data_IF_602770100788
#
_entry.id   IF_602770100788
#
_cell.length_a   1.000
_cell.length_b   1.000
_cell.length_c   1.000
_cell.angle_alpha   90.00
_cell.angle_beta   90.00
_cell.angle_gamma   90.00
#
_symmetry.space_group_name_H-M   'P 1'
#
loop_
_entity.id
_entity.type
_entity.pdbx_description
1 polymer ?
#
# COMPACT_ATOMS: atom_id res chain seq x y z
N UNK A 1 -14.31 -27.05 64.98
CA UNK A 1 -14.99 -27.88 64.66
C UNK A 1 -14.31 -28.96 63.79
N UNK A 2 -13.66 -29.90 64.55
CA UNK A 2 -12.97 -31.07 64.00
C UNK A 2 -13.85 -32.48 63.93
N UNK A 3 -14.25 -33.02 62.64
CA UNK A 3 -14.24 -34.36 62.47
C UNK A 3 -13.94 -35.38 61.08
N UNK A 4 -13.75 -36.28 61.27
CA UNK A 4 -13.14 -37.22 60.04
C UNK A 4 -14.30 -37.93 59.98
N UNK A 5 -14.18 -38.68 59.19
CA UNK A 5 -14.53 -40.07 58.82
C UNK A 5 -14.60 -40.32 57.21
N UNK A 6 -13.87 -40.52 56.61
CA UNK A 6 -13.13 -42.07 56.32
C UNK A 6 -14.64 -42.86 55.58
N UNK A 7 -14.47 -43.40 53.97
CA UNK A 7 -14.21 -44.39 53.54
C UNK A 7 -15.77 -45.34 53.76
N UNK A 8 -16.40 -45.46 52.59
CA UNK A 8 -16.36 -46.89 51.84
C UNK A 8 -16.54 -47.07 50.10
N UNK A 9 -15.99 -47.24 49.54
CA UNK A 9 -16.51 -47.58 48.10
C UNK A 9 -17.95 -48.76 47.77
N UNK A 10 -18.06 -48.45 46.55
CA UNK A 10 -18.59 -49.43 45.98
C UNK A 10 -18.17 -49.59 44.19
N UNK A 11 -17.44 -50.67 43.73
CA UNK A 11 -16.86 -50.91 42.49
C UNK A 11 -17.89 -51.39 41.17
N UNK A 12 -17.88 -50.10 40.28
CA UNK A 12 -18.86 -50.82 38.81
C UNK A 12 -17.38 -50.60 38.02
N UNK A 13 -17.66 -51.68 37.43
CA UNK A 13 -16.32 -52.30 35.94
C UNK A 13 -16.35 -51.38 34.56
N UNK A 14 -15.58 -51.03 33.66
CA UNK A 14 -15.65 -50.31 32.90
C UNK A 14 -16.43 -50.77 31.55
N UNK A 15 -16.99 -50.03 31.48
CA UNK A 15 -17.80 -50.02 29.64
C UNK A 15 -16.66 -49.37 28.70
N UNK A 16 -16.65 -50.02 27.80
CA UNK A 16 -15.56 -50.03 26.63
C UNK A 16 -15.78 -48.68 25.86
N UNK A 17 -15.19 -47.74 25.63
CA UNK A 17 -15.57 -46.28 25.10
C UNK A 17 -15.53 -46.88 23.28
N UNK A 18 -16.77 -45.69 23.65
CA UNK A 18 -17.31 -45.44 22.58
C UNK A 18 -16.07 -44.70 21.62
N UNK A 19 -16.32 -45.48 20.18
CA UNK A 19 -14.97 -44.60 19.34
C UNK A 19 -15.46 -43.46 18.88
N UNK A 20 -14.66 -42.66 19.40
CA UNK A 20 -14.70 -41.02 18.94
C UNK A 20 -14.25 -41.35 17.58
N UNK A 21 -15.31 -40.83 16.38
CA UNK A 21 -14.90 -40.53 14.93
C UNK A 21 -14.55 -39.33 15.14
N UNK A 22 -12.92 -39.45 14.42
CA UNK A 22 -12.43 -38.59 13.91
C UNK A 22 -12.63 -37.73 13.05
N UNK A 23 -13.23 -36.42 13.49
CA UNK A 23 -13.53 -35.38 12.15
C UNK A 23 -12.35 -35.66 11.67
N UNK A 24 -11.88 -35.83 10.47
CA UNK A 24 -10.78 -35.48 9.83
C UNK A 24 -11.23 -34.23 9.16
N UNK A 25 -10.53 -33.38 9.87
CA UNK A 25 -10.29 -31.85 9.89
C UNK A 25 -9.76 -31.30 8.11
N UNK A 26 -10.71 -31.15 7.54
CA UNK A 26 -10.81 -30.78 6.15
C UNK A 26 -9.31 -30.23 5.85
N UNK A 27 -8.16 -30.51 4.81
CA UNK A 27 -7.20 -30.64 4.39
C UNK A 27 -6.91 -28.82 4.26
N UNK A 28 -6.19 -27.82 4.73
CA UNK A 28 -6.04 -26.28 4.63
C UNK A 28 -5.97 -26.12 3.24
N UNK A 29 -6.54 -25.14 2.34
CA UNK A 29 -6.52 -24.60 0.46
C UNK A 29 -5.13 -24.63 0.56
N UNK A 30 -4.83 -24.92 -0.91
CA UNK A 30 -3.73 -25.15 -1.61
C UNK A 30 -3.21 -23.85 -1.80
N UNK A 31 -1.97 -23.27 -1.34
CA UNK A 31 -1.72 -22.00 -1.51
C UNK A 31 -1.76 -21.17 -3.02
N UNK A 32 -2.58 -20.36 -2.78
CA UNK A 32 -2.61 -19.92 -4.34
C UNK A 32 -1.93 -19.29 -5.17
N UNK A 33 -0.94 -19.95 -6.22
CA UNK A 33 -0.24 -19.56 -7.07
C UNK A 33 -0.40 -18.28 -7.24
N UNK A 34 0.57 -17.55 -6.43
CA UNK A 34 1.15 -16.03 -6.52
C UNK A 34 1.09 -15.75 -8.39
N UNK A 35 0.48 -14.75 -8.93
CA UNK A 35 1.21 -14.32 -10.02
C UNK A 35 3.11 -14.06 -9.79
N UNK A 36 3.73 -14.81 -10.63
CA UNK A 36 4.78 -14.14 -11.10
C UNK A 36 4.92 -12.84 -11.17
N UNK A 37 5.29 -11.77 -10.23
CA UNK A 37 5.95 -10.83 -9.96
C UNK A 37 7.19 -10.47 -11.14
N UNK A 38 7.15 -10.23 -12.71
CA UNK A 38 7.85 -10.27 -13.87
C UNK A 38 8.58 -8.67 -13.67
N UNK A 39 9.49 -8.71 -13.70
CA UNK A 39 10.61 -7.52 -13.83
C UNK A 39 10.32 -6.26 -14.15
N UNK A 40 10.17 -5.35 -13.19
CA UNK A 40 10.31 -3.87 -13.76
C UNK A 40 11.33 -3.80 -14.86
N UNK A 41 10.68 -2.63 -15.66
CA UNK A 41 11.12 -2.38 -16.82
C UNK A 41 12.61 -1.70 -16.56
N UNK A 42 13.51 -1.97 -17.16
CA UNK A 42 14.86 -1.13 -16.88
C UNK A 42 15.02 0.44 -16.38
N UNK A 43 15.49 0.98 -15.70
CA UNK A 43 15.39 2.31 -15.29
C UNK A 43 15.93 3.37 -16.18
N UNK A 44 14.91 4.33 -16.57
CA UNK A 44 15.35 5.32 -17.57
C UNK A 44 16.86 5.79 -17.18
N UNK A 45 17.22 5.72 -18.17
CA UNK A 45 18.72 6.27 -18.20
C UNK A 45 18.70 7.81 -17.07
N UNK A 46 19.29 7.52 -15.89
CA UNK A 46 20.36 9.27 -15.51
C UNK A 46 19.37 10.43 -15.94
N UNK A 47 18.61 10.99 -15.07
CA UNK A 47 18.19 11.98 -14.75
C UNK A 47 18.96 12.70 -13.64
N UNK A 48 19.05 14.35 -13.65
CA UNK A 48 20.38 15.24 -13.51
C UNK A 48 20.83 14.74 -11.93
N UNK A 49 21.88 15.17 -11.70
CA UNK A 49 22.40 15.34 -10.10
C UNK A 49 21.89 16.25 -9.78
N UNK A 50 20.71 16.87 -9.80
CA UNK A 50 19.62 17.84 -9.08
C UNK A 50 18.49 17.14 -8.51
N UNK A 51 17.98 18.51 -8.03
CA UNK A 51 16.17 18.21 -7.73
C UNK A 51 15.39 17.85 -9.20
N UNK A 52 14.26 17.65 -8.64
CA UNK A 52 13.36 17.45 -10.11
C UNK A 52 12.46 18.78 -10.15
N UNK A 53 12.52 19.15 -9.31
CA UNK A 53 12.06 20.67 -9.32
C UNK A 53 12.42 21.12 -7.88
N UNK A 54 12.32 22.83 -7.47
CA UNK A 54 12.43 23.41 -6.49
C UNK A 54 11.36 24.52 -6.46
N UNK A 55 10.87 24.43 -5.18
CA UNK A 55 9.62 26.10 -4.93
C UNK A 55 10.41 27.17 -3.54
N UNK A 56 9.49 27.92 -3.42
CA UNK A 56 10.18 28.95 -2.41
C UNK A 56 8.64 29.14 -2.17
N UNK A 57 8.98 28.70 -0.51
CA UNK A 57 7.71 28.99 0.47
C UNK A 57 7.24 30.92 0.22
N UNK A 58 5.89 31.40 0.16
CA UNK A 58 5.52 32.43 0.48
C UNK A 58 6.27 33.42 1.55
N UNK A 59 6.66 34.58 1.51
CA UNK A 59 6.98 35.12 3.05
C UNK A 59 8.25 34.25 3.64
N UNK A 60 9.08 33.87 3.02
CA UNK A 60 10.49 33.61 3.45
C UNK A 60 11.33 34.29 2.47
N UNK A 61 11.97 35.20 2.56
CA UNK A 61 13.17 36.17 1.77
C UNK A 61 14.44 34.75 1.79
N UNK A 62 14.72 34.14 0.82
CA UNK A 62 15.71 32.93 1.06
C UNK A 62 15.35 31.55 1.32
N UNK A 63 13.97 31.30 1.54
CA UNK A 63 13.16 30.20 1.73
C UNK A 63 13.43 28.94 0.58
N UNK A 64 14.07 28.06 0.28
CA UNK A 64 13.77 26.98 -0.83
C UNK A 64 13.89 25.61 -0.04
N UNK A 65 12.86 24.74 -1.03
CA UNK A 65 12.24 23.48 -0.98
C UNK A 65 12.64 23.06 -1.93
N UNK A 66 13.59 21.97 -2.34
CA UNK A 66 14.12 20.97 -3.09
C UNK A 66 13.51 19.73 -3.43
N UNK A 67 12.97 19.61 -4.51
CA UNK A 67 12.37 18.33 -4.28
C UNK A 67 12.13 16.97 -4.98
N UNK A 68 12.72 15.82 -4.67
CA UNK A 68 13.13 14.77 -5.19
C UNK A 68 12.73 13.03 -5.32
N UNK A 69 12.16 13.15 -6.41
CA UNK A 69 11.73 11.57 -6.55
C UNK A 69 12.47 10.17 -6.25
N UNK A 70 11.94 9.43 -5.01
CA UNK A 70 12.87 8.27 -5.26
C UNK A 70 11.68 7.03 -6.01
N UNK A 71 12.48 5.93 -6.32
CA UNK A 71 11.88 4.96 -6.79
C UNK A 71 11.87 3.40 -5.92
N UNK A 72 11.02 2.87 -5.65
CA UNK A 72 10.83 2.37 -4.73
C UNK A 72 12.13 1.31 -5.12
N UNK A 73 12.91 0.73 -3.73
CA UNK A 73 14.23 0.05 -3.90
C UNK A 73 15.61 0.24 -4.46
N UNK A 74 15.56 1.47 -5.27
CA UNK A 74 16.24 1.63 -6.61
C UNK A 74 17.45 2.43 -5.52
N UNK A 75 18.87 2.34 -5.82
CA UNK A 75 19.63 2.76 -5.52
C UNK A 75 19.78 4.43 -6.01
N UNK A 76 19.55 5.76 -5.32
CA UNK A 76 19.59 7.08 -5.91
C UNK A 76 20.34 7.76 -5.08
N UNK A 77 21.90 7.68 -5.16
CA UNK A 77 23.13 8.24 -4.24
C UNK A 77 23.29 9.73 -4.78
N UNK A 78 22.49 9.90 -5.63
CA UNK A 78 23.08 11.78 -5.58
C UNK A 78 21.68 12.37 -4.93
N UNK A 79 20.39 11.86 -4.35
CA UNK A 79 20.21 12.75 -3.17
C UNK A 79 21.07 13.01 -1.80
N UNK A 80 21.49 11.93 -1.62
CA UNK A 80 22.08 12.16 -0.55
C UNK A 80 23.43 12.70 -0.52
N UNK A 81 24.31 12.78 -1.97
CA UNK A 81 25.47 13.60 -2.16
C UNK A 81 24.85 14.99 -2.55
N UNK A 82 23.56 15.10 -3.37
CA UNK A 82 23.02 17.03 -2.89
C UNK A 82 22.75 17.13 -1.67
N UNK A 83 22.51 16.39 -0.39
CA UNK A 83 22.26 16.79 0.76
C UNK A 83 23.51 16.22 1.60
N UNK A 84 24.49 16.33 1.66
CA UNK A 84 25.89 16.22 2.02
C UNK A 84 26.62 17.47 1.36
N UNK A 85 26.45 17.71 0.36
CA UNK A 85 26.75 18.69 -0.58
C UNK A 85 26.19 20.41 -0.21
N UNK A 86 24.96 20.45 0.25
CA UNK A 86 24.04 21.93 0.06
C UNK A 86 24.19 22.15 1.82
N UNK A 87 24.06 20.55 2.36
CA UNK A 87 23.31 20.96 3.81
C UNK A 87 22.41 21.51 4.22
N UNK A 88 21.48 21.32 3.86
CA UNK A 88 19.78 21.61 4.10
C UNK A 88 19.76 21.95 5.62
N UNK A 89 18.56 22.80 5.72
CA UNK A 89 18.42 22.91 7.22
C UNK A 89 18.01 21.44 7.98
N UNK A 90 16.61 21.26 6.77
CA UNK A 90 16.26 19.75 6.97
C UNK A 90 15.88 18.68 5.87
N UNK A 91 15.81 17.69 5.96
CA UNK A 91 15.43 16.78 5.25
C UNK A 91 13.93 16.17 5.63
N UNK A 92 12.73 16.25 4.83
CA UNK A 92 11.76 15.65 5.08
C UNK A 92 11.28 14.76 4.18
N UNK A 93 11.18 13.97 4.64
CA UNK A 93 10.57 12.45 3.66
C UNK A 93 9.43 11.86 4.08
N UNK A 94 8.87 10.94 3.17
CA UNK A 94 7.76 10.28 3.16
C UNK A 94 7.47 9.47 4.27
N UNK A 95 8.32 8.40 4.19
CA UNK A 95 8.35 7.38 4.99
C UNK A 95 9.23 7.29 6.17
N UNK A 96 7.92 6.65 7.06
CA UNK A 96 8.47 6.50 8.63
C UNK A 96 9.25 5.52 8.81
N UNK A 97 10.73 5.61 9.42
CA UNK A 97 11.38 4.34 9.42
C UNK A 97 10.89 3.56 10.85
N UNK A 98 9.71 4.11 11.56
CA UNK A 98 9.35 3.68 12.64
C UNK A 98 8.31 3.95 12.89
N UNK A 99 7.41 3.19 13.55
CA UNK A 99 5.54 3.63 14.28
C UNK A 99 5.63 4.83 14.56
N UNK A 100 6.73 5.14 15.92
CA UNK A 100 6.91 6.37 16.61
C UNK A 100 7.63 7.77 16.23
N UNK A 101 8.19 7.17 14.56
CA UNK A 101 8.40 8.84 14.36
C UNK A 101 7.49 8.82 13.24
N UNK A 102 6.59 8.25 12.53
CA UNK A 102 5.68 8.34 11.83
C UNK A 102 3.89 8.57 12.35
N UNK A 103 4.19 8.91 13.92
CA UNK A 103 2.75 8.95 14.67
C UNK A 103 2.40 10.30 14.66
N UNK A 104 3.12 11.75 14.43
CA UNK A 104 2.64 12.89 13.91
C UNK A 104 3.80 13.33 12.40
N UNK A 105 2.95 14.18 11.66
CA UNK A 105 3.46 14.37 10.63
C UNK A 105 4.62 15.96 11.35
N UNK A 106 5.85 16.66 10.73
CA UNK A 106 6.70 17.20 10.62
C UNK A 106 7.58 16.88 11.77
N UNK A 107 7.10 15.84 12.85
CA UNK A 107 8.30 15.04 13.74
C UNK A 107 9.62 14.88 13.18
N UNK A 108 10.47 16.53 14.21
CA UNK A 108 11.79 16.30 14.02
C UNK A 108 12.70 15.33 14.71
N UNK A 109 13.62 15.09 14.30
CA UNK A 109 14.85 14.14 14.66
C UNK A 109 15.96 14.71 14.16
N UNK A 110 16.99 14.79 15.69
CA UNK A 110 18.16 14.78 15.46
C UNK A 110 19.29 13.34 15.67
N UNK A 111 20.43 13.84 15.46
CA UNK A 111 21.22 12.60 15.51
C UNK A 111 21.33 12.36 17.28
N UNK A 112 20.91 13.14 17.68
CA UNK A 112 20.82 13.18 19.43
C UNK A 112 19.96 12.31 19.96
N UNK A 113 18.74 12.97 19.31
CA UNK A 113 17.17 11.72 20.33
C UNK A 113 17.38 10.41 19.75
N UNK A 114 17.71 10.22 18.38
CA UNK A 114 17.28 9.24 17.41
C UNK A 114 18.58 8.05 18.41
N UNK A 115 19.36 7.78 19.55
CA UNK A 115 20.28 7.59 20.04
C UNK A 115 19.10 6.74 20.98
N UNK A 116 18.25 7.34 21.51
CA UNK A 116 17.29 6.68 22.82
C UNK A 116 16.57 5.18 22.46
N UNK A 117 16.11 5.29 21.00
CA UNK A 117 14.97 4.16 20.03
C UNK A 117 15.65 3.22 19.98
N UNK A 118 16.05 1.77 20.70
CA UNK A 118 16.48 1.20 20.43
C UNK A 118 16.34 -0.51 19.17
N UNK A 119 15.51 0.85 17.97
CA UNK A 119 15.65 -0.17 16.76
C UNK A 119 16.16 0.32 15.86
N UNK A 120 16.22 -0.02 14.73
CA UNK A 120 17.01 -0.07 13.00
C UNK A 120 16.82 1.37 12.88
N UNK A 121 16.87 2.55 13.31
CA UNK A 121 16.79 4.14 13.38
C UNK A 121 18.49 4.14 13.87
N UNK A 122 19.13 3.08 14.67
CA UNK A 122 20.31 3.04 14.95
C UNK A 122 21.42 2.50 14.13
N UNK A 123 21.09 1.94 13.27
CA UNK A 123 22.06 1.69 12.23
C UNK A 123 22.28 2.63 11.19
N UNK A 124 21.12 3.91 10.39
CA UNK A 124 21.62 4.86 10.19
C UNK A 124 21.99 5.91 10.68
N UNK A 125 22.07 6.26 12.27
CA UNK A 125 23.03 6.52 13.04
C UNK A 125 24.32 6.06 13.05
N UNK A 126 24.18 4.76 12.75
CA UNK A 126 26.40 4.05 13.06
C UNK A 126 26.82 4.41 11.95
N UNK A 127 26.06 4.49 11.05
CA UNK A 127 26.74 4.98 9.46
C UNK A 127 26.56 6.39 9.83
N UNK A 128 26.24 7.09 10.11
CA UNK A 128 26.06 8.66 9.61
C UNK A 128 26.98 8.76 11.38
N UNK A 129 27.50 8.55 11.77
CA UNK A 129 28.20 8.42 12.79
C UNK A 129 29.84 8.25 12.74
N UNK A 130 29.77 7.09 11.79
CA UNK A 130 31.22 6.78 11.33
C UNK A 130 31.60 8.12 9.97
N UNK A 131 30.78 8.18 9.09
CA UNK A 131 30.90 9.35 7.91
C UNK A 131 31.19 10.62 8.72
N UNK A 132 30.51 10.51 9.89
CA UNK A 132 30.88 12.06 10.52
C UNK A 132 32.79 12.08 11.01
N UNK A 133 32.69 10.86 11.71
CA UNK A 133 34.41 10.42 12.23
C UNK A 133 35.59 10.45 10.92
N UNK A 134 35.07 9.89 10.09
CA UNK A 134 36.38 10.02 8.72
C UNK A 134 36.39 11.06 8.20
N UNK A 135 35.11 12.19 9.02
CA UNK A 135 35.77 13.56 8.19
C UNK A 135 34.62 13.53 6.61
N UNK A 136 34.38 12.23 6.16
CA UNK A 136 33.70 11.85 5.18
C UNK A 136 32.20 12.90 4.59
N UNK A 137 31.44 13.16 5.92
CA UNK A 137 30.80 13.98 5.63
C UNK A 137 30.97 15.17 5.14
N UNK A 138 32.18 15.95 5.26
CA UNK A 138 33.04 16.99 4.71
C UNK A 138 33.51 16.29 3.39
N UNK A 139 33.72 15.54 2.58
CA UNK A 139 34.41 15.22 1.74
C UNK A 139 34.15 13.96 0.78
N UNK A 140 32.11 14.04 0.62
CA UNK A 140 31.65 12.84 -0.24
C UNK A 140 31.99 12.91 -1.78
N UNK A 141 32.27 11.93 -2.72
CA UNK A 141 31.98 10.71 -2.08
C UNK A 141 33.44 10.01 -1.13
N UNK A 142 33.19 9.59 0.13
CA UNK A 142 34.13 9.22 0.81
C UNK A 142 33.74 7.09 0.80
N UNK A 143 34.50 6.90 1.77
CA UNK A 143 34.35 5.47 2.14
C UNK A 143 33.21 4.68 2.36
N UNK A 144 33.12 5.19 3.53
CA UNK A 144 31.55 5.00 4.37
C UNK A 144 30.41 5.46 3.87
N UNK A 145 30.29 6.37 2.78
CA UNK A 145 29.22 7.08 1.74
C UNK A 145 29.43 6.07 0.26
N UNK A 146 30.37 5.41 -0.14
CA UNK A 146 30.29 4.21 -1.04
C UNK A 146 29.32 3.01 -0.42
N UNK A 147 30.12 2.30 0.24
CA UNK A 147 29.13 1.05 1.15
C UNK A 147 27.80 1.43 1.30
N UNK A 148 27.48 2.60 2.24
CA UNK A 148 26.37 3.10 2.15
C UNK A 148 25.36 2.86 0.67
N UNK A 149 25.87 3.61 -0.16
CA UNK A 149 25.02 3.51 -1.29
C UNK A 149 25.40 1.81 -2.04
N UNK A 150 25.93 1.50 -1.64
CA UNK A 150 25.95 -0.22 -1.95
C UNK A 150 24.50 -0.80 -1.29
N UNK A 151 23.92 -0.09 -0.22
CA UNK A 151 23.05 -1.07 1.04
C UNK A 151 21.44 -0.58 0.71
N UNK A 152 21.44 0.65 0.76
CA UNK A 152 20.59 1.49 0.84
C UNK A 152 19.47 2.09 -0.43
N UNK A 153 18.73 2.33 -0.61
CA UNK A 153 17.52 3.13 -1.60
C UNK A 153 18.20 4.83 -1.59
N UNK A 154 17.42 5.07 -2.39
CA UNK A 154 17.20 6.86 -2.47
C UNK A 154 17.08 7.08 -1.25
N UNK A 155 16.03 7.00 -0.69
CA UNK A 155 15.18 7.58 0.88
C UNK A 155 16.07 7.60 2.10
N UNK A 156 16.60 5.81 2.12
CA UNK A 156 17.28 5.59 3.19
C UNK A 156 18.91 6.17 3.26
N UNK A 157 19.02 6.65 1.76
CA UNK A 157 20.34 7.05 1.42
C UNK A 157 20.46 8.94 2.16
N UNK A 158 19.01 9.83 2.00
CA UNK A 158 19.00 10.72 2.29
C UNK A 158 18.80 10.73 3.75
N UNK A 159 18.08 10.17 4.48
CA UNK A 159 18.33 9.73 5.93
C UNK A 159 20.05 9.73 6.31
N UNK A 160 20.69 8.83 5.77
CA UNK A 160 21.97 9.12 6.48
C UNK A 160 22.50 10.23 6.10
N UNK A 161 22.36 11.07 4.96
CA UNK A 161 22.85 12.30 4.57
C UNK A 161 22.67 13.02 5.68
N UNK A 162 21.16 12.96 5.88
CA UNK A 162 20.36 14.59 6.78
C UNK A 162 21.36 14.24 8.30
N UNK A 163 21.77 13.12 9.05
CA UNK A 163 22.02 12.83 10.05
C UNK A 163 23.68 13.12 10.11
N UNK A 164 24.24 12.09 8.76
CA UNK A 164 25.76 12.97 9.18
C UNK A 164 26.00 14.51 8.72
N UNK A 165 24.73 15.75 8.14
CA UNK A 165 25.39 16.98 7.75
C UNK A 165 24.80 17.56 9.03
N UNK A 166 23.95 17.05 10.24
CA UNK A 166 23.58 17.67 11.10
C UNK A 166 22.32 18.05 10.56
N UNK A 167 21.87 17.95 9.89
CA UNK A 167 20.30 18.23 9.22
C UNK A 167 19.04 18.03 10.03
N UNK A 168 18.05 18.33 10.25
CA UNK A 168 16.73 18.04 10.85
C UNK A 168 16.29 17.24 10.37
N UNK A 169 15.93 15.66 10.27
CA UNK A 169 15.24 14.87 9.61
C UNK A 169 13.61 14.99 10.26
N UNK A 170 12.99 14.89 9.02
CA UNK A 170 11.20 15.25 9.80
C UNK A 170 10.53 14.47 8.20
N UNK A 171 9.35 13.73 9.09
CA UNK A 171 8.69 12.61 8.75
C UNK A 171 7.30 13.82 7.99
N UNK A 172 7.50 13.81 6.69
CA UNK A 172 6.41 15.15 5.96
C UNK A 172 5.04 14.37 5.81
N UNK A 173 4.90 12.91 5.85
CA UNK A 173 3.89 12.11 5.25
C UNK A 173 2.37 12.39 6.84
N UNK A 174 1.12 11.87 6.14
CA UNK A 174 0.16 11.94 7.09
C UNK A 174 0.53 10.85 7.78
N UNK A 175 0.28 10.36 9.40
CA UNK A 175 0.45 9.09 9.99
C UNK A 175 -0.30 7.82 9.29
N UNK A 176 -0.21 6.96 8.76
CA UNK A 176 -0.47 5.66 8.33
C UNK A 176 -1.85 5.32 8.69
N UNK A 177 -1.99 5.17 10.15
CA UNK A 177 -3.29 5.01 10.67
C UNK A 177 -4.08 6.04 10.51
N UNK A 178 -3.80 7.03 10.24
CA UNK A 178 -4.61 8.07 9.93
C UNK A 178 -5.65 8.01 8.56
N UNK A 179 -4.24 7.70 7.50
CA UNK A 179 -4.65 7.39 6.26
C UNK A 179 -5.36 5.84 6.24
N UNK A 180 -5.34 5.37 6.76
CA UNK A 180 -6.31 4.07 6.71
C UNK A 180 -7.45 4.26 7.37
N UNK A 181 -7.59 4.71 8.18
CA UNK A 181 -8.99 4.90 8.85
C UNK A 181 -9.52 5.96 7.77
N UNK A 182 -9.31 7.02 7.46
CA UNK A 182 -9.88 7.44 6.28
C UNK A 182 -10.58 6.90 5.12
N UNK A 183 -9.43 5.93 4.79
CA UNK A 183 -9.91 4.99 3.48
C UNK A 183 -10.78 4.11 3.94
N UNK A 184 -10.79 3.64 4.98
CA UNK A 184 -12.46 2.62 5.47
C UNK A 184 -13.76 3.57 6.30
N UNK A 185 -13.31 4.87 6.65
CA UNK A 185 -14.62 5.49 6.98
C UNK A 185 -15.43 6.81 5.47
N UNK A 186 -14.68 7.20 5.18
CA UNK A 186 -14.80 8.24 4.04
C UNK A 186 -15.48 7.79 2.69
N UNK A 187 -14.58 6.96 1.61
CA UNK A 187 -15.55 6.81 0.63
C UNK A 187 -16.48 5.71 0.70
N UNK A 188 -17.58 5.95 -0.45
CA UNK A 188 -18.89 5.01 0.07
C UNK A 188 -18.22 3.68 -0.78
N UNK A 189 -19.04 2.64 -1.19
CA UNK A 189 -18.69 1.45 -1.53
C UNK A 189 -18.26 1.79 -3.46
N UNK A 190 -19.38 2.66 -3.82
CA UNK A 190 -19.22 2.64 -4.97
C UNK A 190 -17.79 3.40 -5.40
N UNK A 191 -17.81 4.43 -4.98
CA UNK A 191 -16.05 5.33 -4.94
C UNK A 191 -14.88 4.14 -5.04
N UNK A 192 -14.79 2.73 -3.93
CA UNK A 192 -14.12 1.98 -3.37
C UNK A 192 -13.70 1.03 -4.99
N UNK A 193 -15.05 0.73 -5.31
CA UNK A 193 -15.51 -0.24 -6.44
C UNK A 193 -14.96 0.59 -8.09
N UNK A 194 -15.19 1.65 -7.90
CA UNK A 194 -14.36 2.88 -9.14
C UNK A 194 -13.02 2.59 -9.34
N UNK A 195 -12.23 2.99 -7.71
CA UNK A 195 -10.78 3.36 -7.21
C UNK A 195 -10.69 1.55 -7.53
N UNK A 196 -10.65 0.44 -7.39
CA UNK A 196 -10.44 -0.66 -7.74
C UNK A 196 -10.72 -1.16 -9.38
N UNK A 197 -11.61 -0.42 -10.18
CA UNK A 197 -11.62 -0.45 -11.25
C UNK A 197 -10.75 -0.06 -12.17
N UNK A 198 -10.20 0.97 -11.29
CA UNK A 198 -9.47 2.15 -12.50
C UNK A 198 -7.52 2.13 -12.12
N UNK A 199 -7.46 0.84 -10.96
CA UNK A 199 -6.18 0.18 -10.78
C UNK A 199 -6.46 -1.19 -11.64
N UNK A 200 -7.59 -1.90 -11.35
CA UNK A 200 -7.83 -2.88 -12.64
C UNK A 200 -7.13 -2.66 -14.31
N UNK A 201 -7.55 -1.75 -14.59
CA UNK A 201 -8.07 -0.75 -16.11
C UNK A 201 -6.25 -0.26 -16.25
N UNK A 202 -5.45 0.09 -15.11
CA UNK A 202 -4.08 -0.12 -14.98
C UNK A 202 -3.58 -0.67 -15.22
N UNK A 203 -3.29 -2.00 -14.00
CA UNK A 203 -2.27 -3.24 -15.05
C UNK A 203 -2.82 -3.43 -16.25
N UNK A 204 -3.98 -3.44 -16.78
CA UNK A 204 -4.12 -4.08 -17.85
C UNK A 204 -4.01 -3.51 -19.04
N UNK A 205 -3.58 -2.22 -19.17
CA UNK A 205 -3.35 -1.43 -19.80
C UNK A 205 -1.21 -1.17 -20.00
N UNK A 206 -0.61 -1.76 -19.41
CA UNK A 206 0.35 -1.83 -18.53
C UNK A 206 1.30 -3.18 -18.79
N UNK A 207 0.43 -4.76 -18.63
CA UNK A 207 -0.02 -5.82 -19.28
C UNK A 207 -0.04 -5.89 -20.81
N UNK A 208 -0.38 -4.81 -21.47
CA UNK A 208 -0.44 -4.87 -23.05
C UNK A 208 0.23 -3.96 -23.60
N UNK A 209 1.18 -2.91 -23.08
CA UNK A 209 1.67 -1.97 -23.59
C UNK A 209 1.00 -0.41 -23.97
N UNK A 210 0.03 -0.45 -23.37
CA UNK A 210 -0.77 0.76 -23.84
C UNK A 210 -0.45 1.74 -22.74
N UNK A 211 -0.61 3.14 -23.60
CA UNK A 211 -0.42 4.07 -22.36
C UNK A 211 -1.33 4.37 -21.45
N UNK A 212 -1.02 4.41 -20.25
CA UNK A 212 -2.07 4.34 -19.09
C UNK A 212 -3.11 5.32 -19.39
N UNK A 213 -4.31 5.37 -18.96
CA UNK A 213 -5.85 6.10 -19.42
C UNK A 213 -5.39 7.55 -18.48
N UNK A 214 -5.04 8.91 -19.41
CA UNK A 214 -4.60 10.29 -18.63
C UNK A 214 -5.23 10.68 -17.30
N UNK A 215 -4.21 10.57 -16.57
CA UNK A 215 -4.56 11.08 -15.31
C UNK A 215 -5.93 12.04 -14.86
N UNK A 216 -5.82 12.75 -16.00
CA UNK A 216 -6.63 14.39 -15.96
C UNK A 216 -7.87 14.00 -16.07
N UNK A 217 -8.26 12.58 -16.61
CA UNK A 217 -9.62 11.85 -16.75
C UNK A 217 -9.96 11.27 -15.57
N UNK A 218 -9.26 11.40 -14.41
CA UNK A 218 -9.90 10.72 -13.51
C UNK A 218 -10.13 12.08 -12.52
N UNK A 219 -11.26 12.67 -12.11
CA UNK A 219 -11.59 13.10 -11.32
C UNK A 219 -10.86 12.85 -10.03
N UNK A 220 -10.20 13.53 -9.61
CA UNK A 220 -9.51 12.97 -7.95
C UNK A 220 -11.05 12.94 -7.10
N UNK A 221 -11.33 11.46 -7.40
CA UNK A 221 -11.95 10.81 -6.23
C UNK A 221 -12.12 10.68 -4.45
N UNK A 222 -12.69 10.33 -3.70
CA UNK A 222 -12.74 9.86 -2.27
C UNK A 222 -11.05 9.19 -2.02
N UNK A 223 -10.81 7.92 -2.94
CA UNK A 223 -9.77 7.35 -2.71
C UNK A 223 -8.54 8.39 -3.31
N UNK A 224 -8.18 8.21 -4.19
CA UNK A 224 -7.02 8.65 -5.08
C UNK A 224 -6.77 10.39 -4.01
N UNK A 225 -7.80 11.11 -3.77
CA UNK A 225 -8.14 12.33 -2.78
C UNK A 225 -7.11 11.82 -1.10
N UNK A 226 -7.74 10.82 -0.60
CA UNK A 226 -6.76 10.48 0.50
C UNK A 226 -5.30 9.73 0.50
N UNK A 227 -5.21 8.82 -0.42
CA UNK A 227 -4.01 8.31 -0.88
C UNK A 227 -2.99 9.13 -1.45
N UNK A 228 -3.77 10.30 -2.36
CA UNK A 228 -2.49 10.99 -2.74
C UNK A 228 -2.45 12.48 -2.67
N UNK A 229 -3.39 13.28 -3.11
CA UNK A 229 -3.48 14.60 -2.96
C UNK A 229 -3.76 14.83 -1.30
N UNK A 230 -4.37 14.93 -0.50
CA UNK A 230 -4.10 14.83 0.73
C UNK A 230 -2.94 14.60 1.74
N UNK A 231 -2.16 13.51 1.10
CA UNK A 231 -0.79 13.52 1.38
C UNK A 231 0.27 14.37 0.84
N UNK A 232 0.00 15.11 -0.47
CA UNK A 232 0.94 15.47 -0.66
C UNK A 232 0.90 17.24 0.00
N UNK A 233 -0.54 17.69 -0.24
CA UNK A 233 -0.89 18.91 0.21
C UNK A 233 -0.07 18.75 2.10
N UNK A 234 -0.09 17.76 3.05
CA UNK A 234 0.20 17.87 3.93
C UNK A 234 2.12 17.50 4.29
N UNK A 235 2.61 17.25 3.03
CA UNK A 235 3.97 16.90 2.26
C UNK A 235 4.73 18.73 2.02
N UNK A 236 3.45 19.18 1.34
CA UNK A 236 4.13 20.33 1.19
C UNK A 236 4.08 21.47 1.98
N UNK A 237 3.14 21.15 2.99
CA UNK A 237 2.34 22.21 4.65
C UNK A 237 4.25 21.72 5.38
N UNK A 238 4.50 20.55 5.52
CA UNK A 238 5.47 20.42 6.39
C UNK A 238 6.78 20.96 6.13
N UNK A 239 6.69 20.79 4.42
CA UNK A 239 8.56 21.59 4.37
C UNK A 239 8.52 22.74 4.24
N UNK A 240 7.29 23.30 3.76
CA UNK A 240 7.00 24.98 3.85
C UNK A 240 7.57 25.44 5.22
N UNK A 241 7.04 25.15 6.11
CA UNK A 241 6.95 25.56 7.40
C UNK A 241 8.62 25.52 7.93
N UNK A 242 9.24 24.11 7.61
CA UNK A 242 10.32 23.91 8.24
C UNK A 242 11.14 25.14 7.40
N UNK A 243 10.56 25.26 6.23
CA UNK A 243 11.88 25.91 5.33
C UNK A 243 11.65 27.44 5.53
N UNK A 244 10.62 27.92 6.34
CA UNK A 244 10.22 28.99 6.96
C UNK A 244 11.29 29.08 8.39
N UNK A 245 10.71 28.39 9.23
CA UNK A 245 11.43 28.29 10.20
C UNK A 245 13.34 28.02 10.12
N UNK A 246 13.99 27.10 9.55
CA UNK A 246 15.30 27.57 8.91
C UNK A 246 15.65 28.99 8.71
N UNK A 247 15.03 29.38 7.31
CA UNK A 247 14.91 30.86 7.01
C UNK A 247 15.55 32.18 8.13
N UNK A 248 14.67 31.68 8.86
CA UNK A 248 14.44 32.41 10.08
C UNK A 248 15.94 32.41 11.10
N UNK A 249 16.45 31.09 11.01
CA UNK A 249 17.68 31.06 11.78
C UNK A 249 18.79 30.78 11.15
N UNK A 250 18.97 31.80 10.05
CA UNK A 250 19.77 31.64 9.11
C UNK A 250 20.17 30.79 8.38
N UNK A 251 19.54 29.59 8.07
CA UNK A 251 19.95 28.50 7.42
C UNK A 251 19.72 28.09 6.46
N UNK A 252 20.41 27.14 5.74
CA UNK A 252 20.28 26.30 4.48
C UNK A 252 18.57 26.13 4.01
N UNK A 253 18.26 26.04 2.75
CA UNK A 253 16.69 25.63 2.49
C UNK A 253 16.69 23.98 2.67
N UNK A 254 15.39 23.64 2.51
CA UNK A 254 14.88 21.87 2.75
C UNK A 254 15.34 20.75 1.62
N UNK A 255 15.08 20.20 1.92
CA UNK A 255 15.18 18.97 1.11
C UNK A 255 14.00 17.85 1.16
N UNK A 256 12.65 17.75 0.47
CA UNK A 256 11.93 17.03 0.43
C UNK A 256 12.12 15.59 -0.56
N UNK A 257 11.50 14.69 -0.22
CA UNK A 257 12.49 13.12 -0.86
C UNK A 257 10.96 11.79 -0.90
N UNK A 258 10.52 12.26 -1.96
CA UNK A 258 9.40 11.39 -1.40
C UNK A 258 8.99 10.66 -3.06
N UNK A 259 8.29 9.40 -3.39
CA UNK A 259 7.76 8.81 -4.04
C UNK A 259 7.73 9.23 -4.91
N UNK A 260 8.24 9.04 -6.40
CA UNK A 260 8.26 9.80 -7.94
C UNK A 260 6.86 9.53 -8.49
N UNK A 261 5.98 9.05 -7.78
CA UNK A 261 4.30 9.12 -7.54
C UNK A 261 3.63 10.30 -7.17
N UNK A 262 3.88 11.38 -6.03
CA UNK A 262 3.95 12.16 -5.87
C UNK A 262 4.39 13.27 -6.20
N UNK A 263 5.34 13.90 -7.31
CA UNK A 263 5.72 14.51 -7.97
C UNK A 263 4.79 15.24 -8.77
N UNK A 264 4.19 14.58 -9.68
CA UNK A 264 3.23 15.72 -10.60
C UNK A 264 2.30 16.23 -10.07
N UNK A 265 1.57 15.31 -8.78
CA UNK A 265 0.74 16.21 -7.82
C UNK A 265 1.15 17.08 -6.89
N UNK A 266 2.21 17.26 -6.25
CA UNK A 266 2.89 18.05 -5.26
C UNK A 266 3.25 19.29 -6.24
N UNK A 267 3.95 18.86 -7.30
CA UNK A 267 3.98 20.73 -8.37
C UNK A 267 2.79 21.26 -8.95
N UNK A 268 1.50 20.41 -9.04
CA UNK A 268 0.20 20.97 -9.29
C UNK A 268 -0.37 21.69 -8.23
N UNK A 269 -0.05 21.13 -6.84
CA UNK A 269 -0.88 21.88 -5.53
C UNK A 269 0.09 23.17 -5.44
N UNK A 270 1.43 22.96 -5.43
CA UNK A 270 1.90 23.47 -5.18
C UNK A 270 2.02 24.99 -6.21
N UNK A 271 2.11 24.73 -7.68
CA UNK A 271 1.90 25.94 -8.36
C UNK A 271 0.47 26.53 -8.65
N UNK A 272 -0.82 25.67 -8.03
CA UNK A 272 -2.72 26.11 -8.36
C UNK A 272 -2.66 26.92 -6.06
N UNK A 273 -1.96 26.52 -5.87
CA UNK A 273 -1.70 27.06 -4.06
C UNK A 273 -3.06 26.35 -3.07
N UNK A 274 -3.33 25.11 -4.31
CA UNK A 274 -4.72 24.64 -3.32
C UNK A 274 -4.40 23.58 -2.22
N UNK A 275 -2.78 23.71 -2.02
CA UNK A 275 -2.60 22.39 -0.88
C UNK A 275 -2.95 23.48 0.62
N UNK A 276 -3.14 24.64 0.34
CA UNK A 276 -3.75 25.28 1.68
C UNK A 276 -4.76 25.25 1.99
N UNK A 277 -5.87 25.02 0.60
CA UNK A 277 -7.24 24.79 0.81
C UNK A 277 -7.69 23.42 1.39
N UNK A 278 -6.49 22.27 1.12
CA UNK A 278 -6.78 20.93 1.10
C UNK A 278 -6.14 20.93 2.52
N UNK A 279 -5.24 21.70 2.88
CA UNK A 279 -4.60 21.36 4.46
C UNK A 279 -5.55 22.45 5.31
N UNK A 280 -6.61 23.51 5.14
CA UNK A 280 -7.73 23.97 6.15
C UNK A 280 -7.31 24.08 6.84
N UNK A 281 -6.00 24.75 7.31
CA UNK A 281 -5.37 25.32 8.84
C UNK A 281 -4.41 26.10 8.60
N UNK A 282 -3.99 27.20 9.61
CA UNK A 282 -2.87 27.94 9.74
C UNK A 282 -1.58 27.12 10.32
N UNK A 283 -1.56 25.60 10.65
CA UNK A 283 -0.27 24.95 10.59
C UNK A 283 -0.79 23.48 10.83
N UNK A 284 0.25 23.26 10.03
CA UNK A 284 0.12 21.41 9.31
C UNK A 284 -0.62 20.22 10.77
N UNK A 285 -0.19 21.24 11.70
CA UNK A 285 -0.63 20.00 13.39
C UNK A 285 -2.03 20.05 13.71
N UNK A 286 -2.64 21.15 12.92
CA UNK A 286 -4.19 21.50 13.41
C UNK A 286 -4.92 21.23 12.21
N UNK A 287 -4.12 20.64 11.26
CA UNK A 287 -5.26 20.48 9.72
C UNK A 287 -6.02 18.96 10.27
N UNK A 288 -7.55 19.11 9.69
CA UNK A 288 -8.11 18.29 9.92
C UNK A 288 -7.59 17.08 9.00
N UNK A 289 -7.19 16.77 8.09
CA UNK A 289 -6.54 15.83 7.76
C UNK A 289 -5.68 15.22 8.59
N UNK A 290 -5.05 15.66 9.45
CA UNK A 290 -4.59 14.70 10.73
C UNK A 290 -5.18 14.28 11.54
N UNK A 291 -6.96 14.08 11.51
CA UNK A 291 -7.63 13.74 12.82
C UNK A 291 -8.05 12.46 11.69
N UNK A 292 -7.87 11.35 12.71
CA UNK A 292 -8.25 9.95 11.94
C UNK A 292 -10.04 10.37 12.39
N UNK A 293 -10.76 9.27 11.68
CA UNK A 293 -11.96 9.29 11.95
C UNK A 293 -12.31 8.13 13.46
N UNK A 294 -13.05 8.74 13.76
CA UNK A 294 -13.94 7.41 14.63
C UNK A 294 -14.43 6.09 13.93
N UNK A 295 -13.53 5.41 14.38
CA UNK A 295 -14.24 3.73 14.24
C UNK A 295 -14.48 3.08 14.96
N UNK A 296 -15.28 3.04 15.97
CA UNK A 296 -15.78 2.88 17.15
C UNK A 296 -16.72 1.46 16.74
N UNK A 297 -17.59 0.61 18.03
CA UNK A 297 -18.05 -0.20 17.57
C UNK A 297 -19.39 -0.39 16.95
N UNK A 298 -20.11 1.08 16.96
CA UNK A 298 -21.12 1.46 16.11
C UNK A 298 -20.68 1.55 14.70
N UNK A 299 -19.32 1.80 14.19
CA UNK A 299 -19.42 2.26 12.85
C UNK A 299 -19.32 0.55 12.52
N UNK A 300 -18.21 0.05 12.81
CA UNK A 300 -17.58 -1.46 12.82
C UNK A 300 -18.43 -2.51 12.47
N UNK A 301 -19.87 -2.22 13.36
CA UNK A 301 -20.90 -2.85 13.40
C UNK A 301 -22.38 -2.22 12.07
N UNK A 302 -21.86 -1.12 11.44
CA UNK A 302 -23.28 -0.53 10.37
C UNK A 302 -23.24 -1.69 9.40
N UNK A 303 -24.58 -1.70 8.91
CA UNK A 303 -24.56 -2.89 7.81
C UNK A 303 -23.85 -2.62 6.49
N UNK A 304 -23.26 -3.79 6.09
CA UNK A 304 -22.21 -3.86 4.96
C UNK A 304 -20.60 -3.02 5.10
N UNK A 305 -20.52 -2.95 6.39
CA UNK A 305 -18.95 -2.70 7.08
C UNK A 305 -17.76 -3.56 6.93
N UNK A 306 -18.65 -4.89 6.83
CA UNK A 306 -17.66 -6.13 6.50
C UNK A 306 -17.27 -5.89 5.15
N UNK A 307 -18.70 -6.00 4.13
CA UNK A 307 -18.29 -5.88 2.50
C UNK A 307 -17.30 -4.51 2.40
N UNK A 308 -17.45 -3.41 2.68
CA UNK A 308 -16.86 -2.16 2.70
C UNK A 308 -15.13 -2.93 2.88
N UNK A 309 -15.02 -3.56 4.06
CA UNK A 309 -13.67 -3.75 4.29
C UNK A 309 -13.04 -4.61 3.67
N UNK A 310 -13.58 -5.66 2.82
CA UNK A 310 -13.01 -6.53 1.83
C UNK A 310 -13.10 -6.09 0.83
N UNK A 311 -13.39 -4.80 0.47
CA UNK A 311 -13.05 -4.51 -0.81
C UNK A 311 -12.05 -3.62 -0.91
N UNK A 312 -11.56 -2.54 0.12
CA UNK A 312 -10.98 -2.20 0.68
C UNK A 312 -9.33 -2.70 0.71
N UNK A 313 -9.27 -4.30 1.43
CA UNK A 313 -8.90 -4.79 1.71
C UNK A 313 -7.86 -5.13 -0.11
N UNK A 314 -8.94 -5.45 -1.15
CA UNK A 314 -9.01 -6.10 -2.25
C UNK A 314 -8.20 -5.27 -3.55
N UNK A 315 -8.42 -3.96 -3.19
CA UNK A 315 -8.23 -2.36 -3.77
C UNK A 315 -6.40 -2.36 -3.38
N UNK A 316 -6.50 -2.33 -2.13
CA UNK A 316 -5.14 -2.18 -1.22
C UNK A 316 -4.16 -3.64 -2.19
N UNK A 317 -4.54 -4.49 -1.93
CA UNK A 317 -3.50 -5.81 -2.36
C UNK A 317 -3.39 -5.93 -3.93
N UNK A 318 -4.12 -4.84 -4.72
CA UNK A 318 -3.97 -4.23 -6.09
C UNK A 318 -2.55 -3.27 -5.79
N UNK A 319 -2.96 -2.20 -5.06
CA UNK A 319 -2.31 -0.94 -5.39
C UNK A 319 -1.17 -0.75 -4.18
N UNK A 320 -0.89 -1.43 -3.36
CA UNK A 320 0.08 -1.58 -2.95
C UNK A 320 1.36 -2.75 -2.38
N UNK A 321 2.39 -2.68 -2.21
CA UNK A 321 3.27 -3.56 -1.42
C UNK A 321 3.12 -4.55 -0.42
N UNK A 322 3.20 -5.77 0.05
CA UNK A 322 2.76 -6.55 1.22
C UNK A 322 2.81 -5.97 2.84
N UNK A 323 3.70 -5.30 3.10
CA UNK A 323 4.02 -4.66 4.14
C UNK A 323 3.46 -3.30 4.31
N UNK A 324 2.28 -2.83 3.34
CA UNK A 324 1.69 -2.00 3.87
C UNK A 324 0.18 -2.45 3.83
N UNK A 325 0.25 -3.60 3.88
CA UNK A 325 -1.48 -4.81 3.98
C UNK A 325 -0.92 -5.27 5.31
N UNK A 326 0.12 -5.75 6.02
CA UNK A 326 0.55 -6.17 7.29
C UNK A 326 0.12 -4.28 8.08
N UNK A 327 0.38 -3.18 7.76
CA UNK A 327 -0.25 -2.45 8.71
C UNK A 327 -0.85 -2.01 8.79
N UNK A 328 -2.25 -2.23 7.50
CA UNK A 328 -3.11 -2.29 7.76
C UNK A 328 -4.37 -3.12 8.87
N UNK A 329 -4.03 -4.32 9.28
CA UNK A 329 -4.40 -5.06 10.14
C UNK A 329 -4.57 -4.58 11.35
N UNK A 330 -3.38 -3.82 11.41
CA UNK A 330 -2.95 -3.34 12.77
C UNK A 330 -3.15 -2.09 13.25
N UNK A 331 -3.38 -1.29 12.05
CA UNK A 331 -4.13 0.02 12.20
C UNK A 331 -5.55 -0.06 12.57
N UNK A 332 -6.37 -0.89 11.67
CA UNK A 332 -7.95 -0.87 11.27
C UNK A 332 -8.73 -2.01 12.52
N UNK A 333 -9.82 -1.40 13.01
CA UNK A 333 -10.48 -2.09 13.72
C UNK A 333 -10.55 -3.27 13.42
N UNK A 334 -10.76 -4.63 14.44
CA UNK A 334 -11.35 -6.01 13.33
C UNK A 334 -12.70 -5.92 12.96
N UNK A 335 -12.49 -6.91 12.01
CA UNK A 335 -14.47 -6.75 11.34
C UNK A 335 -15.43 -7.93 12.96
N UNK A 336 -16.37 -6.61 12.80
CA UNK A 336 -17.12 -7.86 14.29
C UNK A 336 -17.92 -9.32 13.28
N UNK A 337 -17.58 -10.90 14.07
CA UNK A 337 -17.54 -11.95 14.08
C UNK A 337 -19.28 -11.83 13.06
N UNK A 338 -20.08 -11.31 12.94
CA UNK A 338 -21.36 -11.33 12.33
C UNK A 338 -21.25 -10.70 10.78
N UNK A 339 -20.53 -9.62 10.59
CA UNK A 339 -19.73 -9.13 9.19
C UNK A 339 -18.49 -10.13 8.57
N UNK A 340 -17.49 -10.81 9.15
CA UNK A 340 -16.74 -11.52 8.60
C UNK A 340 -17.37 -12.16 7.67
N UNK A 341 -18.09 -12.70 7.03
CA UNK A 341 -18.64 -13.62 6.35
C UNK A 341 -18.77 -12.30 4.98
N UNK A 342 -19.33 -11.58 5.44
CA UNK A 342 -19.70 -10.42 4.11
C UNK A 342 -18.10 -9.78 3.63
N UNK A 343 -17.30 -9.66 4.57
CA UNK A 343 -15.91 -9.64 4.03
C UNK A 343 -15.14 -10.48 3.08
N UNK A 344 -15.09 -11.46 3.44
CA UNK A 344 -14.16 -12.70 3.26
C UNK A 344 -14.92 -12.80 1.29
N UNK A 345 -16.06 -12.88 1.56
CA UNK A 345 -17.23 -12.88 0.19
C UNK A 345 -16.98 -11.58 -0.50
N UNK A 346 -16.77 -10.80 -0.03
CA UNK A 346 -16.00 -9.24 -1.14
C UNK A 346 -15.08 -9.18 -1.49
N UNK A 347 -13.81 -9.43 -0.55
CA UNK A 347 -12.83 -9.78 -0.74
C UNK A 347 -12.30 -11.00 -1.49
N UNK A 348 -12.72 -12.16 -1.27
CA UNK A 348 -12.88 -12.81 -2.80
C UNK A 348 -13.34 -12.54 -3.71
N UNK A 349 -14.16 -12.22 -4.29
CA UNK A 349 -15.15 -11.87 -5.26
C UNK A 349 -14.26 -10.69 -6.07
N UNK A 350 -13.84 -9.74 -5.21
CA UNK A 350 -12.65 -8.37 -5.59
C UNK A 350 -11.14 -9.01 -5.88
N UNK A 351 -11.24 -9.87 -5.33
CA UNK A 351 -9.78 -10.26 -5.62
C UNK A 351 -9.58 -11.60 -6.71
N UNK A 352 -11.21 -12.05 -7.56
CA UNK A 352 -10.66 -12.32 -8.58
C UNK A 352 -10.88 -12.13 -9.62
N UNK A 353 -10.06 -12.86 -10.72
CA UNK A 353 -9.48 -12.29 -12.59
C UNK A 353 -11.21 -12.11 -12.60
N UNK A 354 -12.47 -12.61 -12.44
CA UNK A 354 -13.98 -12.61 -13.25
C UNK A 354 -14.16 -11.13 -12.76
N UNK A 355 -14.37 -11.21 -11.66
CA UNK A 355 -14.40 -9.56 -11.08
C UNK A 355 -13.58 -8.05 -11.85
N UNK A 356 -12.38 -8.48 -12.03
CA UNK A 356 -11.38 -7.55 -13.05
C UNK A 356 -11.91 -8.10 -13.99
N UNK A 357 -11.91 -8.37 -14.81
CA UNK A 357 -13.00 -8.24 -16.42
C UNK A 357 -13.78 -7.90 -16.36
N UNK A 358 -14.39 -8.17 -14.95
CA UNK A 358 -16.09 -7.23 -15.19
C UNK A 358 -15.98 -5.75 -14.93
N UNK A 359 -14.77 -5.25 -14.39
CA UNK A 359 -14.91 -4.14 -14.30
C UNK A 359 -13.96 -3.11 -15.50
N UNK A 360 -13.58 -4.19 -16.56
CA UNK A 360 -12.89 -3.33 -17.53
C UNK A 360 -13.93 -2.91 -18.56
N UNK A 361 -13.58 -1.76 -19.27
CA UNK A 361 -14.28 -0.67 -20.33
C UNK A 361 -14.32 -2.17 -21.72
N UNK A 362 -15.68 -1.86 -22.44
CA UNK A 362 -15.46 -3.13 -23.23
C UNK A 362 -14.77 -2.86 -24.18
N UNK A 363 -13.97 -1.80 -24.67
CA UNK A 363 -13.07 -1.77 -25.62
C UNK A 363 -11.35 -2.66 -25.22
N UNK A 364 -11.64 -2.60 -23.80
CA UNK A 364 -10.50 -3.00 -23.19
C UNK A 364 -10.37 -4.95 -23.04
N UNK A 365 -11.93 -5.28 -22.68
CA UNK A 365 -11.94 -6.22 -22.56
C UNK A 365 -12.17 -7.18 -23.87
N UNK A 366 -12.29 -6.63 -25.34
CA UNK A 366 -12.31 -7.46 -26.01
C UNK A 366 -10.91 -7.42 -26.78
N UNK A 367 -9.78 -6.82 -26.05
CA UNK A 367 -8.41 -7.04 -26.36
C UNK A 367 -8.12 -7.96 -25.17
N UNK A 368 -8.37 -8.38 -24.03
CA UNK A 368 -7.87 -9.33 -23.00
C UNK A 368 -8.40 -10.47 -23.07
N UNK A 369 -9.92 -10.78 -23.51
CA UNK A 369 -10.32 -12.20 -23.71
C UNK A 369 -10.08 -12.57 -25.24
N UNK A 370 -9.08 -13.59 -25.23
CA UNK A 370 -8.95 -14.55 -26.50
C UNK A 370 -10.35 -15.46 -26.35
N UNK A 371 -10.72 -15.73 -27.25
CA UNK A 371 -11.92 -17.49 -27.52
C UNK A 371 -12.83 -17.26 -28.88
N UNK A 372 -13.48 -17.76 -29.35
CA UNK A 372 -14.39 -17.97 -30.25
C UNK A 372 -15.57 -17.38 -30.12
N UNK A 373 -16.03 -16.54 -28.87
CA UNK A 373 -17.00 -15.66 -28.21
C UNK A 373 -16.88 -14.33 -28.34
N UNK A 374 -16.50 -13.88 -29.57
CA UNK A 374 -16.16 -12.11 -29.39
C UNK A 374 -17.26 -11.35 -29.06
N UNK A 375 -16.77 -10.65 -28.05
CA UNK A 375 -17.86 -9.56 -27.67
C UNK A 375 -18.87 -9.25 -26.86
N UNK A 376 -19.78 -9.82 -27.24
CA UNK A 376 -21.52 -10.32 -26.72
C UNK A 376 -21.65 -11.12 -25.77
N UNK A 377 -21.24 -12.59 -26.27
CA UNK A 377 -21.71 -13.46 -25.68
C UNK A 377 -20.08 -13.21 -23.76
N UNK A 378 -19.22 -12.83 -24.22
CA UNK A 378 -18.58 -12.83 -23.03
C UNK A 378 -18.98 -12.01 -22.02
N UNK A 379 -19.22 -10.63 -22.45
CA UNK A 379 -19.85 -9.38 -21.80
C UNK A 379 -21.23 -9.99 -21.04
N UNK A 380 -21.83 -11.13 -21.67
CA UNK A 380 -22.77 -11.63 -21.02
C UNK A 380 -22.40 -12.85 -19.82
N UNK A 381 -21.38 -13.21 -19.66
CA UNK A 381 -21.18 -13.87 -18.38
C UNK A 381 -20.36 -12.74 -17.61
N UNK A 382 -20.26 -12.04 -17.51
CA UNK A 382 -20.12 -11.18 -16.76
C UNK A 382 -20.80 -10.33 -16.28
N UNK A 383 -21.85 -10.20 -16.72
CA UNK A 383 -22.68 -9.25 -16.54
C UNK A 383 -23.70 -9.50 -15.02
N UNK A 384 -23.63 -11.01 -14.31
CA UNK A 384 -23.84 -11.04 -13.03
C UNK A 384 -23.15 -10.49 -12.11
N UNK A 385 -21.91 -10.63 -12.30
CA UNK A 385 -20.88 -9.50 -11.33
C UNK A 385 -20.63 -8.30 -11.29
N UNK A 386 -21.05 -7.81 -12.61
CA UNK A 386 -21.22 -6.36 -12.88
C UNK A 386 -22.53 -5.61 -12.26
N UNK A 387 -23.82 -6.56 -12.34
CA UNK A 387 -24.82 -6.31 -11.38
C UNK A 387 -24.69 -6.07 -9.78
N UNK A 388 -23.61 -6.88 -8.87
CA UNK A 388 -22.92 -6.67 -7.98
C UNK A 388 -22.07 -5.45 -7.67
N UNK A 389 -21.28 -4.80 -8.59
CA UNK A 389 -20.45 -3.83 -8.57
C UNK A 389 -21.71 -2.24 -7.69
N UNK A 390 -21.06 -1.89 -7.00
CA UNK A 390 -21.58 -0.87 -5.90
C UNK A 390 -21.68 0.44 -7.23
N UNK A 391 -20.91 0.64 -8.50
CA UNK A 391 -20.95 1.77 -9.21
C UNK A 391 -22.44 1.15 -9.64
N UNK A 392 -22.85 0.13 -9.84
CA UNK A 392 -23.93 -0.43 -10.47
C UNK A 392 -25.13 -0.13 -9.80
N UNK A 393 -24.78 -0.20 -8.49
CA UNK A 393 -26.01 0.09 -7.63
C UNK A 393 -26.25 -1.44 -6.85
N UNK A 394 -25.36 -2.39 -6.99
CA UNK A 394 -25.01 -3.56 -6.63
C UNK A 394 -24.56 -3.40 -4.91
N UNK A 395 -24.43 -4.53 -3.83
CA UNK A 395 -24.12 -4.28 -3.09
C UNK A 395 -22.45 -4.72 -2.51
N UNK A 396 -21.99 -5.35 -3.56
CA UNK A 396 -20.55 -5.73 -3.67
C UNK A 396 -20.08 -6.36 -3.25
N UNK A 397 -20.88 -7.57 -2.76
CA UNK A 397 -20.65 -8.62 -2.15
C UNK A 397 -22.12 -9.57 -2.65
N UNK A 398 -22.07 -11.46 -2.53
CA UNK A 398 -22.77 -12.07 -3.28
C UNK A 398 -22.60 -13.43 -2.45
N UNK A 399 -23.08 -14.04 -1.99
CA UNK A 399 -22.75 -15.67 -1.41
C UNK A 399 -22.81 -16.31 -2.75
N UNK A 400 -24.44 -16.45 -3.33
CA UNK A 400 -24.27 -17.29 -4.17
C UNK A 400 -23.38 -17.12 -5.69
N UNK A 401 -22.93 -15.63 -5.68
CA UNK A 401 -22.00 -15.34 -6.54
C UNK A 401 -21.00 -16.09 -6.68
N UNK A 402 -19.86 -15.77 -5.03
CA UNK A 402 -18.75 -16.69 -4.45
C UNK A 402 -19.16 -17.98 -4.79
N UNK A 403 -20.03 -18.51 -4.78
CA UNK A 403 -19.97 -20.14 -4.81
C UNK A 403 -19.96 -20.69 -6.24
N UNK A 404 -20.69 -19.73 -7.22
CA UNK A 404 -20.16 -19.92 -8.54
C UNK A 404 -18.82 -19.56 -8.58
N UNK A 405 -18.07 -19.11 -7.97
CA UNK A 405 -16.92 -18.83 -8.20
C UNK A 405 -15.77 -19.73 -8.28
N UNK A 406 -16.38 -20.51 -6.80
CA UNK A 406 -15.34 -21.30 -6.29
C UNK A 406 -16.02 -22.62 -7.29
N UNK A 407 -17.37 -23.19 -7.63
CA UNK A 407 -17.72 -23.90 -8.26
C UNK A 407 -16.14 -23.96 -10.05
N UNK A 408 -16.01 -22.72 -10.57
CA UNK A 408 -16.38 -22.61 -11.86
C UNK A 408 -14.20 -23.11 -11.65
N UNK A 409 -13.86 -22.16 -10.61
CA UNK A 409 -12.07 -22.33 -10.28
C UNK A 409 -11.97 -23.75 -10.00
N UNK A 410 -13.17 -24.73 -9.36
CA UNK A 410 -12.83 -26.41 -9.00
C UNK A 410 -12.25 -26.78 -10.73
N UNK A 411 -12.73 -26.88 -11.85
CA UNK A 411 -13.00 -27.26 -12.47
C UNK A 411 -11.29 -26.85 -13.94
N UNK A 412 -11.16 -25.78 -13.50
CA UNK A 412 -10.25 -25.31 -13.90
C UNK A 412 -8.58 -26.27 -12.82
N UNK A 413 -8.58 -26.81 -12.11
CA UNK A 413 -8.23 -27.34 -11.36
C UNK A 413 -8.25 -28.98 -11.54
N UNK A 414 -9.69 -29.08 -12.07
CA UNK A 414 -9.63 -30.70 -12.45
C UNK A 414 -9.32 -30.68 -13.89
N UNK A 415 -9.37 -29.97 -14.58
CA UNK A 415 -8.72 -29.81 -15.98
C UNK A 415 -7.67 -30.63 -16.42
N UNK A 416 -6.50 -30.46 -15.20
CA UNK A 416 -5.15 -30.80 -15.45
C UNK A 416 -5.17 -32.38 -15.41
N UNK A 417 -6.31 -33.24 -15.07
CA UNK A 417 -5.98 -34.91 -14.28
C UNK A 417 -6.60 -35.40 -15.21
N UNK A 418 -5.96 -36.33 -15.94
CA UNK A 418 -6.12 -37.35 -16.58
C UNK A 418 -7.07 -37.96 -17.34
N UNK A 419 -8.56 -37.33 -17.63
CA UNK A 419 -9.46 -37.49 -18.74
C UNK A 419 -9.03 -38.03 -19.91
N UNK A 420 -7.84 -36.67 -20.69
CA UNK A 420 -7.55 -36.52 -21.68
C UNK A 420 -6.50 -37.57 -22.50
N UNK A 421 -5.74 -37.87 -21.56
CA UNK A 421 -4.75 -38.99 -21.81
C UNK A 421 -5.26 -40.41 -22.21
N UNK A 422 -6.71 -41.17 -21.94
CA UNK A 422 -6.92 -42.17 -22.02
C UNK A 422 -7.39 -42.10 -23.41
N UNK A 423 -8.30 -40.86 -23.93
CA UNK A 423 -8.79 -40.73 -24.95
C UNK A 423 -8.07 -40.70 -26.15
N UNK A 424 -6.87 -40.43 -26.02
CA UNK A 424 -5.79 -39.85 -26.69
C UNK A 424 -5.11 -41.24 -26.92
N UNK A 425 -4.73 -41.82 -25.93
CA UNK A 425 -4.40 -43.78 -26.21
C UNK A 425 -4.76 -44.78 -27.05
N UNK A 426 -6.03 -44.45 -26.25
CA UNK A 426 -7.39 -45.42 -27.18
C UNK A 426 -7.67 -44.64 -28.92
N UNK A 427 -7.88 -43.80 -28.99
CA UNK A 427 -7.36 -43.18 -30.50
C UNK A 427 -6.54 -43.63 -31.19
N UNK A 428 -5.49 -43.47 -30.72
CA UNK A 428 -3.85 -44.26 -31.40
C UNK A 428 -3.84 -45.23 -31.59
N UNK A 429 -4.73 -46.28 -30.29
CA UNK A 429 -4.15 -48.01 -31.02
C UNK A 429 -5.52 -48.22 -32.00
N UNK A 430 -6.49 -47.49 -31.78
CA UNK A 430 -7.52 -47.87 -33.23
C UNK A 430 -7.11 -47.71 -34.58
N UNK A 431 -6.10 -46.75 -34.64
CA UNK A 431 -5.36 -46.11 -35.80
C UNK A 431 -4.12 -46.89 -36.03
N UNK A 432 -3.71 -47.90 -35.08
CA UNK A 432 -2.49 -48.99 -35.65
C UNK A 432 -2.84 -50.14 -35.67
N UNK A 433 -4.31 -50.35 -35.66
CA UNK A 433 -5.04 -51.45 -36.00
C UNK A 433 -5.98 -51.67 -37.44
N UNK A 434 -6.14 -50.43 -37.76
CA UNK A 434 -6.64 -50.89 -39.65
C UNK A 434 -5.47 -50.39 -40.63
#
# INVERSE_FOLDING_TARGET
>A
MRRAVSAHAAAAAPAAPAAARSAALAPPPAPHRRPRRRRVPPPRASAAAGPDFEFSPPGGAGARVSVFGVEHMERQPHIGEWVLARRPCAVVVETACHPAHGAAPGNLFSCEEQAVVGSDGGFFQRVAAAMREQGDAAAAPGGAWRQACENFNGEQLAYVAALATGAKLAFGDRPKEITYKRLLALPSPAQLDDAYAREVLRQYCEVLGDAPPPEAAYARDAVDGIMMAEREAVMIAVASELAAAGAAEGGGGVALVVGSAHLPGIRALWESGEWRATVAAPAVASSPLLAAPPLGPAEASAPGAGARRGMLDALMLLSVPEEVLRDMDLYLPPVPEDQELERQYAFELYSSQRMQLATLPPQLLERVVSGPAKGERFGGVLEPLRRLRPVNGGPGWDEDAVLEIRALDIFISAGGGEEDEEDAMNNAAAAAAA
#
